data_IF_168015729859
#
_entry.id   IF_168015729859
#
_cell.length_a   1.000
_cell.length_b   1.000
_cell.length_c   1.000
_cell.angle_alpha   90.00
_cell.angle_beta   90.00
_cell.angle_gamma   90.00
#
_symmetry.space_group_name_H-M   'P 1'
#
loop_
_entity.id
_entity.type
_entity.pdbx_description
1 polymer ?
#
# COMPACT_ATOMS: atom_id res chain seq x y z
N UNK A 1 -0.10 19.63 40.83
CA UNK A 1 0.58 18.61 39.93
C UNK A 1 -0.48 17.66 39.57
N UNK A 2 -1.06 17.68 38.17
CA UNK A 2 -1.88 17.00 37.54
C UNK A 2 -1.34 15.55 36.97
N UNK A 3 -1.37 14.47 37.66
CA UNK A 3 -1.35 13.18 37.20
C UNK A 3 -1.71 12.95 35.78
N UNK A 4 -0.84 13.30 34.66
CA UNK A 4 -1.08 13.29 33.35
C UNK A 4 -1.26 11.52 33.43
N UNK A 5 -2.73 11.36 32.59
CA UNK A 5 -3.26 9.90 32.73
C UNK A 5 -2.33 9.04 32.27
N UNK A 6 -1.61 7.74 32.71
CA UNK A 6 -1.41 6.58 31.97
C UNK A 6 -1.80 6.69 30.42
N UNK A 7 -1.44 6.83 29.44
CA UNK A 7 -1.91 6.18 28.16
C UNK A 7 -1.32 4.77 27.73
N UNK A 8 -2.04 3.93 27.43
CA UNK A 8 -1.21 2.78 27.11
C UNK A 8 -0.98 3.27 25.59
N UNK A 9 0.51 2.64 25.49
CA UNK A 9 0.99 2.42 24.37
C UNK A 9 0.45 1.60 23.21
N UNK A 10 0.14 3.18 22.14
CA UNK A 10 -0.34 2.59 21.04
C UNK A 10 0.03 1.04 20.23
N UNK A 11 1.64 1.34 19.80
CA UNK A 11 2.07 0.17 19.34
C UNK A 11 2.62 -0.64 19.97
N UNK A 12 2.08 -0.98 21.37
CA UNK A 12 1.49 -2.26 22.49
C UNK A 12 0.27 -2.53 22.09
N UNK A 13 -0.46 -1.84 21.71
CA UNK A 13 -1.76 -2.24 21.47
C UNK A 13 -1.87 -3.32 19.97
N UNK A 14 -1.48 -2.34 19.03
CA UNK A 14 -1.40 -3.05 17.92
C UNK A 14 -0.61 -4.35 17.52
N UNK A 15 0.41 -4.44 18.09
CA UNK A 15 1.28 -6.12 18.69
C UNK A 15 0.40 -6.75 19.15
N UNK A 16 -0.01 -6.64 20.32
CA UNK A 16 -1.65 -7.23 21.46
C UNK A 16 -2.80 -7.74 20.61
N UNK A 17 -3.18 -6.84 19.56
CA UNK A 17 -4.31 -6.89 18.94
C UNK A 17 -4.41 -7.91 17.80
N UNK A 18 -2.83 -8.13 17.32
CA UNK A 18 -2.26 -8.69 16.00
C UNK A 18 -3.19 -7.93 14.46
N UNK A 19 -3.33 -7.15 14.66
CA UNK A 19 -4.08 -5.93 13.86
C UNK A 19 -2.80 -4.83 12.84
N UNK A 20 -3.17 -4.69 11.40
CA UNK A 20 -2.64 -3.57 11.15
C UNK A 20 -2.64 -2.26 11.61
N UNK A 21 -1.62 -1.14 11.52
CA UNK A 21 -1.55 0.15 11.86
C UNK A 21 -1.57 0.42 11.29
N UNK A 22 -1.85 1.97 11.13
CA UNK A 22 -2.37 3.13 10.52
C UNK A 22 -2.06 2.83 8.96
N UNK A 23 -0.51 3.12 9.13
CA UNK A 23 0.34 3.01 7.62
C UNK A 23 0.12 1.43 6.61
N UNK A 24 -0.11 0.44 7.23
CA UNK A 24 0.13 -0.68 6.76
C UNK A 24 -1.53 -0.76 6.08
N UNK A 25 -2.59 -0.30 7.26
CA UNK A 25 -3.88 0.26 6.18
C UNK A 25 -3.87 0.82 5.18
N UNK A 26 -3.18 2.14 5.60
CA UNK A 26 -3.12 2.71 3.99
C UNK A 26 -2.46 1.92 3.09
N UNK A 27 -1.36 1.35 3.00
CA UNK A 27 -1.02 0.91 1.82
C UNK A 27 -1.83 -0.33 1.39
N UNK A 28 -2.14 -1.29 2.23
CA UNK A 28 -3.55 -2.05 2.15
C UNK A 28 -4.34 -1.79 1.06
N UNK A 29 -5.22 -0.37 1.27
CA UNK A 29 -6.73 0.33 0.78
C UNK A 29 -5.98 0.71 -0.60
N UNK A 30 -5.04 1.66 -0.32
CA UNK A 30 -4.16 2.28 -1.72
C UNK A 30 -4.19 0.98 -2.96
N UNK A 31 -3.38 -0.41 -2.72
CA UNK A 31 -3.41 -1.52 -3.69
C UNK A 31 -4.56 -2.12 -3.93
N UNK A 32 -5.76 -2.14 -3.18
CA UNK A 32 -6.70 -3.34 -2.81
C UNK A 32 -7.58 -1.85 -3.91
N UNK A 33 -7.61 -0.54 -3.65
CA UNK A 33 -8.58 0.43 -5.06
C UNK A 33 -7.79 0.34 -5.89
N UNK A 34 -6.56 0.10 -6.09
CA UNK A 34 -5.52 0.23 -7.57
C UNK A 34 -5.99 -1.10 -8.07
N UNK A 35 -6.01 -2.03 -7.81
CA UNK A 35 -5.79 -3.34 -8.15
C UNK A 35 -7.66 -3.74 -8.66
N UNK A 36 -8.41 -3.09 -7.45
CA UNK A 36 -9.94 -3.11 -8.40
C UNK A 36 -10.23 -2.22 -9.92
N UNK A 37 -9.40 -1.47 -9.91
CA UNK A 37 -9.51 -0.45 -11.01
C UNK A 37 -8.86 -0.93 -12.09
N UNK A 38 -7.65 -1.98 -11.98
CA UNK A 38 -6.88 -2.47 -13.13
C UNK A 38 -7.97 -3.96 -13.79
N UNK A 39 -8.25 -4.53 -12.78
CA UNK A 39 -9.46 -5.66 -12.83
C UNK A 39 -10.35 -5.40 -14.00
N UNK A 40 -10.87 -3.97 -13.89
CA UNK A 40 -11.71 -3.39 -15.09
C UNK A 40 -11.35 -2.98 -15.66
N UNK A 41 -9.68 -2.69 -16.51
CA UNK A 41 -9.41 -2.45 -17.70
C UNK A 41 -9.69 -4.15 -18.73
N UNK A 42 -9.82 -3.90 -20.16
CA UNK A 42 -10.08 -4.96 -21.19
C UNK A 42 -8.51 -5.46 -21.06
N UNK A 43 -8.27 -6.95 -21.28
CA UNK A 43 -7.23 -7.37 -21.14
C UNK A 43 -6.86 -6.87 -22.80
N UNK A 44 -7.03 -6.93 -23.32
CA UNK A 44 -6.38 -6.49 -24.81
C UNK A 44 -5.98 -4.97 -24.79
N UNK A 45 -6.34 -4.06 -24.00
CA UNK A 45 -5.24 -2.70 -23.85
C UNK A 45 -4.34 -2.77 -22.82
N UNK A 46 -4.42 -4.47 -22.26
CA UNK A 46 -3.07 -4.70 -21.02
C UNK A 46 -2.08 -5.31 -21.71
N UNK A 47 -2.61 -5.98 -23.04
CA UNK A 47 -1.37 -6.48 -23.90
C UNK A 47 -0.54 -5.50 -24.59
N UNK A 48 -0.93 -4.67 -25.07
CA UNK A 48 -0.20 -3.35 -26.30
C UNK A 48 0.11 -2.33 -25.76
N UNK A 49 0.07 -2.35 -24.68
CA UNK A 49 0.70 -0.54 -23.54
C UNK A 49 1.83 -1.07 -23.00
N UNK A 50 2.39 -2.03 -22.61
CA UNK A 50 3.46 -2.91 -21.46
C UNK A 50 3.01 -2.66 -20.29
N UNK A 51 1.47 -3.02 -20.32
CA UNK A 51 0.24 -2.67 -19.19
C UNK A 51 0.60 -3.88 -17.93
N UNK A 52 1.90 -4.37 -17.71
CA UNK A 52 2.45 -4.49 -16.11
C UNK A 52 2.78 -3.87 -15.15
N UNK A 53 2.65 -2.55 -15.49
CA UNK A 53 3.06 -1.41 -14.53
C UNK A 53 2.24 -0.21 -14.75
N UNK A 54 1.61 0.14 -14.44
CA UNK A 54 0.70 1.15 -14.30
C UNK A 54 1.74 2.99 -14.60
N UNK A 55 1.20 3.34 -15.17
CA UNK A 55 2.12 4.51 -15.97
C UNK A 55 1.74 5.50 -14.21
N UNK A 56 3.31 5.72 -14.30
CA UNK A 56 3.51 6.69 -13.40
C UNK A 56 2.90 8.17 -13.74
N UNK A 57 2.62 8.65 -13.27
CA UNK A 57 2.23 10.37 -13.40
C UNK A 57 3.47 10.76 -13.22
N UNK A 58 4.69 11.84 -14.13
CA UNK A 58 5.32 12.60 -14.22
C UNK A 58 4.81 13.83 -13.34
N UNK A 59 5.15 13.97 -11.73
CA UNK A 59 4.75 14.81 -10.66
C UNK A 59 6.40 15.90 -10.73
N UNK A 60 5.84 17.19 -11.06
CA UNK A 60 7.34 18.16 -10.70
C UNK A 60 7.02 18.65 -9.37
N UNK A 61 6.08 18.73 -8.67
CA UNK A 61 6.35 19.49 -7.47
C UNK A 61 5.78 19.03 -6.13
N UNK A 62 7.04 18.59 -5.28
CA UNK A 62 6.77 18.08 -3.85
C UNK A 62 5.44 17.99 -3.66
N UNK A 63 4.38 19.27 -3.89
CA UNK A 63 3.13 18.87 -2.83
C UNK A 63 2.59 17.75 -3.60
N UNK A 64 2.57 17.79 -4.96
CA UNK A 64 1.57 16.60 -5.81
C UNK A 64 1.78 15.66 -5.39
N UNK A 65 3.40 15.12 -4.64
CA UNK A 65 4.20 13.97 -4.77
C UNK A 65 3.81 13.43 -3.38
N UNK A 66 3.09 14.01 -2.52
CA UNK A 66 2.45 14.01 -1.42
C UNK A 66 0.83 13.57 -1.38
N UNK A 67 0.08 13.60 -2.89
CA UNK A 67 -1.03 13.19 -2.77
C UNK A 67 -1.27 11.36 -3.06
N UNK A 68 -2.36 11.23 -2.71
CA UNK A 68 -2.66 10.01 -3.00
C UNK A 68 -2.74 9.50 -4.66
N UNK A 69 -2.70 10.29 -5.45
CA UNK A 69 -2.70 9.81 -6.59
C UNK A 69 -1.69 9.65 -7.42
N UNK A 70 -0.38 9.92 -6.87
CA UNK A 70 0.87 9.86 -7.76
C UNK A 70 1.46 8.23 -6.94
N UNK A 71 1.21 8.34 -5.36
CA UNK A 71 1.41 7.50 -4.40
C UNK A 71 0.88 5.62 -4.85
N UNK A 72 -0.38 5.99 -5.19
CA UNK A 72 -0.98 4.46 -5.49
C UNK A 72 -0.36 4.14 -6.55
N UNK A 73 -0.55 4.47 -7.91
CA UNK A 73 0.39 3.47 -8.95
C UNK A 73 1.92 3.34 -8.35
N UNK A 74 2.59 3.60 -7.94
CA UNK A 74 3.98 3.54 -7.01
C UNK A 74 3.62 1.83 -6.41
N UNK A 75 2.87 2.33 -5.24
CA UNK A 75 3.08 1.26 -4.57
C UNK A 75 2.75 0.15 -5.06
N UNK A 76 1.28 0.20 -5.87
CA UNK A 76 0.74 -1.03 -6.26
C UNK A 76 1.83 -1.76 -7.39
N UNK A 77 2.67 -0.88 -7.96
CA UNK A 77 3.94 -1.83 -9.17
C UNK A 77 4.55 -2.07 -8.49
N UNK A 78 5.25 -2.04 -7.14
CA UNK A 78 5.72 -2.30 -6.01
C UNK A 78 5.22 -3.51 -5.60
N UNK A 79 4.09 -3.57 -4.50
CA UNK A 79 3.52 -4.86 -4.15
C UNK A 79 3.40 -6.18 -5.16
N UNK A 80 3.32 -5.25 -6.51
CA UNK A 80 2.85 -6.30 -8.21
C UNK A 80 4.20 -6.58 -8.12
N UNK A 81 5.31 -5.50 -8.30
CA UNK A 81 6.96 -7.21 -8.44
C UNK A 81 7.09 -7.80 -7.37
N UNK A 82 6.49 -7.67 -5.98
CA UNK A 82 7.67 -8.52 -4.67
C UNK A 82 6.19 -9.74 -4.70
N UNK A 83 5.08 -9.68 -5.01
CA UNK A 83 3.98 -10.23 -4.32
C UNK A 83 3.24 -11.11 -5.94
N UNK A 84 3.85 -10.51 -7.17
CA UNK A 84 3.26 -11.20 -8.36
C UNK A 84 1.55 -11.10 -8.38
N UNK A 85 1.10 -10.09 -8.25
CA UNK A 85 -0.44 -9.44 -8.17
C UNK A 85 -1.27 -9.65 -9.26
N UNK A 86 -0.84 -9.99 -10.48
CA UNK A 86 -1.21 -9.50 -11.70
C UNK A 86 -2.79 -10.47 -11.73
N UNK A 87 -2.53 -11.45 -12.01
CA UNK A 87 -3.60 -12.33 -11.95
C UNK A 87 -4.64 -12.89 -10.34
N UNK A 88 -4.03 -12.27 -10.05
CA UNK A 88 -4.82 -12.48 -8.59
C UNK A 88 -6.28 -12.08 -8.25
N UNK A 89 -7.31 -12.61 -7.59
CA UNK A 89 -8.63 -11.79 -7.27
C UNK A 89 -8.14 -10.79 -6.43
N UNK A 90 -9.39 -10.14 -6.53
CA UNK A 90 -9.01 -8.56 -5.44
C UNK A 90 -9.24 -9.48 -3.71
N UNK A 91 -10.04 -10.74 -3.37
CA UNK A 91 -9.83 -11.52 -2.54
C UNK A 91 -8.26 -11.93 -2.10
N UNK A 92 -7.62 -12.41 -3.30
CA UNK A 92 -6.20 -12.99 -2.92
C UNK A 92 -5.58 -12.08 -2.63
N UNK A 93 -5.35 -10.80 -3.38
CA UNK A 93 -5.08 -9.76 -3.08
C UNK A 93 -4.24 -9.33 -1.79
N UNK A 94 -6.31 -9.50 -0.99
CA UNK A 94 -5.91 -8.80 -0.26
C UNK A 94 -4.99 -9.51 1.39
N UNK A 95 -5.98 -10.74 1.01
CA UNK A 95 -4.88 -11.67 1.68
C UNK A 95 -3.36 -11.76 1.84
N UNK A 96 -2.98 -11.94 0.54
CA UNK A 96 -1.64 -12.00 0.30
C UNK A 96 -1.07 -10.71 0.90
N UNK A 97 -1.50 -9.24 1.04
CA UNK A 97 -1.21 -8.14 0.97
C UNK A 97 -0.73 -8.51 2.63
N UNK A 98 -2.35 -8.60 3.15
CA UNK A 98 -2.23 -8.60 4.34
C UNK A 98 -1.19 -9.44 5.21
N UNK A 99 -1.38 -10.52 4.67
CA UNK A 99 -0.03 -11.09 5.29
C UNK A 99 1.05 -11.12 5.33
N UNK A 100 1.85 -10.23 4.19
CA UNK A 100 2.84 -10.06 4.12
C UNK A 100 3.20 -8.77 5.12
N UNK A 101 2.39 -7.51 5.17
CA UNK A 101 2.49 -6.18 5.78
C UNK A 101 1.97 -6.66 7.27
N UNK A 102 1.40 -7.35 7.71
CA UNK A 102 1.76 -8.26 8.88
C UNK A 102 3.38 -8.70 9.69
N UNK A 103 3.78 -9.09 9.28
CA UNK A 103 5.60 -9.11 9.21
C UNK A 103 6.19 -8.52 9.28
N UNK A 104 5.52 -7.30 8.90
CA UNK A 104 6.69 -5.98 8.36
C UNK A 104 6.76 -4.99 9.93
N UNK A 105 8.23 -4.51 10.10
CA UNK A 105 8.37 -3.67 11.64
C UNK A 105 7.80 -2.40 10.98
N UNK A 106 7.68 -1.18 12.00
CA UNK A 106 7.46 -0.16 11.40
C UNK A 106 8.24 0.35 10.85
N UNK A 107 9.84 0.26 10.64
CA UNK A 107 10.65 0.88 9.89
C UNK A 107 10.96 0.70 9.04
N UNK A 108 10.56 -1.04 8.10
CA UNK A 108 10.48 -1.37 7.18
C UNK A 108 9.41 -0.98 6.28
N UNK A 109 7.97 -0.27 7.18
CA UNK A 109 6.95 0.44 6.48
C UNK A 109 7.29 1.47 6.38
N UNK A 110 8.20 2.18 7.33
CA UNK A 110 8.06 3.96 7.00
C UNK A 110 9.45 3.77 5.86
N UNK A 111 10.17 2.88 6.00
CA UNK A 111 10.97 3.03 4.45
C UNK A 111 10.37 3.03 3.09
N UNK A 112 9.73 1.50 3.00
CA UNK A 112 8.76 1.53 2.27
C UNK A 112 8.01 2.66 1.60
N UNK A 113 7.01 3.52 2.55
CA UNK A 113 6.62 4.57 1.80
C UNK A 113 7.55 5.94 1.93
N UNK A 114 8.96 6.02 2.28
CA UNK A 114 9.43 7.01 2.57
C UNK A 114 10.37 6.92 0.92
N UNK A 115 10.56 5.52 0.29
CA UNK A 115 11.03 5.34 -0.91
C UNK A 115 10.34 5.90 -1.68
N UNK A 116 9.12 5.89 -1.46
CA UNK A 116 8.21 5.96 -2.58
C UNK A 116 8.11 8.16 -2.64
N UNK A 117 8.46 8.75 -1.78
CA UNK A 117 8.17 9.96 -2.24
C UNK A 117 9.78 10.81 -2.75
#
# INVERSE_FOLDING_TARGET
MIKKSFRFPTTLLYKQTQVLSVRKLYLLKITLLTHKDVLKLPVEDMARKRVFKLPIIPVNTEFAKRFSTYMKTIVYNNFTKILCLRNLSLREVKTKITKELMDWTYDRTELFIRHLL
#
